data_IF_240884299737
#
_entry.id   IF_240884299737
#
_cell.length_a   1.000
_cell.length_b   1.000
_cell.length_c   1.000
_cell.angle_alpha   90.00
_cell.angle_beta   90.00
_cell.angle_gamma   90.00
#
_symmetry.space_group_name_H-M   'P 1'
#
loop_
_entity.id
_entity.type
_entity.pdbx_description
1 polymer ?
#
# COMPACT_ATOMS: atom_id res chain seq x y z
N UNK A 1 -10.45 23.16 -4.66
CA UNK A 1 -11.10 22.67 -4.76
C UNK A 1 -10.71 21.49 -4.76
N UNK A 2 -10.98 21.58 -4.87
CA UNK A 2 -10.67 21.16 -5.19
C UNK A 2 -10.58 20.19 -4.74
N UNK A 3 -11.00 20.33 -4.97
CA UNK A 3 -11.11 19.66 -5.37
C UNK A 3 -10.69 18.79 -5.98
N UNK A 4 -10.86 19.07 -5.84
CA UNK A 4 -11.24 18.27 -5.85
C UNK A 4 -11.11 17.62 -5.99
N UNK A 5 -11.49 17.44 -6.06
CA UNK A 5 -11.37 17.20 -6.80
C UNK A 5 -11.63 16.15 -6.70
N UNK A 6 -11.25 16.12 -7.18
CA UNK A 6 -11.54 15.87 -7.32
C UNK A 6 -12.08 14.91 -7.41
N UNK A 7 -11.92 14.57 -7.88
CA UNK A 7 -12.18 13.86 -7.98
C UNK A 7 -12.78 13.06 -8.35
N UNK A 8 -12.37 13.50 -8.63
CA UNK A 8 -12.00 12.68 -8.99
C UNK A 8 -12.58 11.66 -9.15
N UNK A 9 -12.62 12.33 -9.32
CA UNK A 9 -13.44 11.13 -8.62
C UNK A 9 -13.12 9.63 -9.18
N UNK A 10 -13.58 8.72 -8.41
CA UNK A 10 -13.10 7.14 -8.12
C UNK A 10 -12.25 6.76 -8.81
N UNK A 11 -11.33 7.72 -9.07
CA UNK A 11 -10.34 7.08 -10.72
C UNK A 11 -8.70 7.04 -9.34
N UNK A 12 -8.68 7.84 -8.26
CA UNK A 12 -7.56 7.93 -7.59
C UNK A 12 -7.29 6.79 -7.60
N UNK A 13 -6.25 6.36 -7.01
CA UNK A 13 -5.28 5.39 -7.01
C UNK A 13 -4.84 5.08 -6.05
N UNK A 14 -5.33 4.50 -4.51
CA UNK A 14 -4.44 4.84 -3.71
C UNK A 14 -3.41 3.78 -2.98
N UNK A 15 -2.32 4.21 -2.90
CA UNK A 15 -1.26 3.10 -2.90
C UNK A 15 -0.49 3.02 -1.41
N UNK A 16 0.16 2.13 -1.36
CA UNK A 16 1.24 2.21 -0.12
C UNK A 16 2.01 3.71 0.01
N UNK A 17 2.49 4.16 -0.95
CA UNK A 17 3.52 5.30 -0.92
C UNK A 17 2.40 6.52 -0.11
N UNK A 18 0.65 6.61 -0.42
CA UNK A 18 0.05 7.47 -0.16
C UNK A 18 -0.55 7.24 1.48
N UNK A 19 -0.37 5.64 2.24
CA UNK A 19 -0.39 5.34 3.26
C UNK A 19 -0.10 6.22 4.30
N UNK A 20 -0.97 5.73 5.60
CA UNK A 20 -0.58 7.06 6.54
C UNK A 20 -0.60 5.78 7.63
N UNK A 21 0.67 6.60 8.94
CA UNK A 21 1.36 5.31 9.89
C UNK A 21 -0.33 5.30 10.77
N UNK A 22 0.03 4.28 11.20
CA UNK A 22 -1.26 3.72 12.38
C UNK A 22 -2.52 3.53 11.58
N UNK A 23 -2.65 3.19 10.54
CA UNK A 23 -4.04 2.71 9.95
C UNK A 23 -4.44 1.54 9.04
N UNK A 24 -5.14 0.75 8.98
CA UNK A 24 -5.13 -0.15 8.56
C UNK A 24 -5.60 -0.10 7.05
N UNK A 25 -5.09 -1.10 6.11
CA UNK A 25 -5.85 -0.95 4.70
C UNK A 25 -5.94 -2.40 4.43
N UNK A 26 -6.44 -2.56 3.00
CA UNK A 26 -6.73 -3.89 2.16
C UNK A 26 -6.15 -3.91 0.82
N UNK A 27 -4.98 -4.81 1.05
CA UNK A 27 -4.69 -4.79 -0.30
C UNK A 27 -5.64 -5.09 -1.39
N UNK A 28 -5.96 -4.16 -2.91
CA UNK A 28 -6.88 -4.27 -3.74
C UNK A 28 -6.49 -5.00 -5.05
N UNK A 29 -4.99 -4.50 -5.22
CA UNK A 29 -4.03 -5.01 -6.58
C UNK A 29 -3.16 -4.71 -6.33
N UNK A 30 -2.24 -5.69 -7.01
CA UNK A 30 -0.85 -5.29 -7.01
C UNK A 30 -0.27 -5.10 -8.53
N UNK A 31 0.01 -4.65 -9.09
CA UNK A 31 0.24 -3.37 -10.15
C UNK A 31 1.24 -3.68 -10.45
N UNK A 32 2.09 -3.69 -11.54
CA UNK A 32 3.74 -3.87 -11.69
C UNK A 32 3.60 -5.12 -12.61
N UNK A 33 4.67 -5.59 -13.01
CA UNK A 33 4.71 -6.51 -13.81
C UNK A 33 6.35 -7.57 -13.67
N UNK A 34 5.86 -9.30 -14.12
CA UNK A 34 7.39 -9.71 -13.75
C UNK A 34 7.77 -9.65 -12.93
N UNK A 35 8.73 -9.64 -12.69
CA UNK A 35 9.68 -9.73 -11.40
C UNK A 35 9.32 -9.13 -9.87
N UNK A 36 9.15 -8.08 -10.33
CA UNK A 36 8.84 -7.09 -9.18
C UNK A 36 7.33 -7.24 -8.78
N UNK A 37 6.09 -7.65 -9.26
CA UNK A 37 5.43 -7.99 -9.16
C UNK A 37 5.35 -9.36 -8.03
N UNK A 38 6.39 -10.25 -8.69
CA UNK A 38 6.29 -11.51 -8.35
C UNK A 38 6.95 -11.46 -6.61
N UNK A 39 8.12 -10.49 -6.55
CA UNK A 39 8.71 -10.24 -5.36
C UNK A 39 7.60 -9.87 -4.45
N UNK A 40 6.66 -8.68 -4.91
CA UNK A 40 5.75 -8.42 -3.90
C UNK A 40 4.75 -9.52 -3.30
N UNK A 41 4.21 -10.55 -4.39
CA UNK A 41 3.61 -11.22 -3.32
C UNK A 41 4.04 -12.29 -2.49
N UNK A 42 5.69 -12.73 -3.29
CA UNK A 42 6.10 -13.71 -2.56
C UNK A 42 6.67 -13.75 -1.19
N UNK A 43 6.51 -11.84 -1.28
CA UNK A 43 6.37 -11.29 0.52
C UNK A 43 5.65 -11.49 1.07
N UNK A 44 4.26 -11.97 0.59
CA UNK A 44 3.20 -12.19 1.45
C UNK A 44 1.90 -11.23 1.13
N UNK A 45 2.11 -10.41 0.41
CA UNK A 45 1.38 -9.43 -0.11
C UNK A 45 0.82 -10.10 -1.15
N UNK A 46 -0.76 -10.03 -1.19
CA UNK A 46 -1.91 -10.63 -1.56
C UNK A 46 -2.79 -9.79 -1.84
N UNK A 47 -3.41 -10.29 -2.96
CA UNK A 47 -4.87 -9.22 -2.55
C UNK A 47 -5.70 -10.10 -1.94
N UNK A 48 -6.39 -8.50 -1.21
CA UNK A 48 -7.59 -9.26 -0.30
C UNK A 48 -6.62 -9.11 1.63
N UNK A 49 -5.42 -8.90 1.51
CA UNK A 49 -4.88 -9.30 2.43
C UNK A 49 -4.91 -7.80 3.27
N UNK A 50 -5.19 -7.89 4.62
CA UNK A 50 -5.03 -6.51 5.07
C UNK A 50 -3.85 -6.44 6.33
N UNK A 51 -3.40 -5.16 6.12
CA UNK A 51 -2.07 -4.87 6.44
C UNK A 51 -2.34 -3.22 7.58
N UNK A 52 -1.30 -3.03 8.27
CA UNK A 52 -0.95 -1.87 8.91
C UNK A 52 0.00 -1.25 8.63
N UNK A 53 -0.21 0.37 8.91
CA UNK A 53 1.27 0.75 8.91
C UNK A 53 1.98 1.36 10.30
N UNK A 54 3.09 1.00 10.62
CA UNK A 54 3.74 0.50 11.43
C UNK A 54 4.29 2.14 11.17
N UNK A 55 4.80 2.51 10.56
CA UNK A 55 6.15 3.42 10.09
C UNK A 55 6.61 3.32 8.43
N UNK A 56 6.68 5.44 8.67
CA UNK A 56 6.72 5.95 7.16
C UNK A 56 8.15 6.01 7.44
N UNK A 57 9.42 6.26 6.65
CA UNK A 57 10.50 7.04 6.82
C UNK A 57 10.34 8.28 6.48
N UNK A 58 11.16 9.66 6.83
CA UNK A 58 10.45 10.79 6.08
C UNK A 58 10.59 10.71 4.38
N UNK A 59 11.34 10.53 3.88
CA UNK A 59 10.96 10.13 2.48
C UNK A 59 10.15 9.37 2.28
N UNK A 60 9.12 8.41 2.47
CA UNK A 60 8.20 7.55 2.19
C UNK A 60 9.01 6.30 2.09
N UNK A 61 10.51 6.22 2.48
CA UNK A 61 11.46 5.17 1.57
C UNK A 61 12.28 4.50 3.45
N UNK A 62 12.11 3.62 3.86
CA UNK A 62 11.03 2.35 3.45
C UNK A 62 9.56 2.56 3.94
N UNK A 63 8.80 1.64 4.01
CA UNK A 63 7.60 1.91 4.70
C UNK A 63 7.30 0.34 5.36
N UNK A 64 7.05 0.61 6.67
CA UNK A 64 7.14 -0.73 7.53
C UNK A 64 5.63 -0.96 7.91
N UNK A 65 5.48 -2.27 7.58
CA UNK A 65 4.45 -2.66 7.61
C UNK A 65 4.02 -4.18 8.49
N UNK A 66 2.78 -4.45 9.07
CA UNK A 66 2.26 -5.88 9.60
C UNK A 66 1.22 -6.52 9.02
N UNK A 67 1.68 -7.44 8.33
CA UNK A 67 0.98 -8.07 8.16
C UNK A 67 0.77 -9.76 7.94
N UNK A 68 0.09 -10.47 8.41
CA UNK A 68 -0.64 -11.53 8.65
C UNK A 68 0.34 -12.21 10.10
N UNK A 69 0.66 -11.29 10.88
CA UNK A 69 1.05 -11.44 12.26
C UNK A 69 3.04 -10.84 12.31
N UNK A 70 3.55 -10.62 11.00
CA UNK A 70 5.02 -10.48 11.22
C UNK A 70 4.97 -9.21 10.31
N UNK A 71 6.42 -8.50 10.55
CA UNK A 71 6.68 -6.78 9.78
C UNK A 71 7.47 -6.88 8.43
N UNK A 72 6.76 -6.69 7.62
CA UNK A 72 7.85 -6.01 6.37
C UNK A 72 8.22 -4.72 6.51
N UNK A 73 9.31 -4.65 5.51
CA UNK A 73 9.53 -3.19 4.80
C UNK A 73 10.27 -2.98 3.63
N UNK A 74 9.06 -2.43 3.35
CA UNK A 74 9.09 -2.33 1.64
C UNK A 74 9.65 -0.83 0.98
N UNK A 75 10.06 -0.68 -0.01
CA UNK A 75 10.86 -0.02 -0.36
C UNK A 75 9.85 0.88 -1.32
N UNK A 76 10.19 1.98 -1.54
CA UNK A 76 9.04 3.01 -2.24
C UNK A 76 8.56 2.85 -3.51
N UNK A 77 9.68 1.91 -4.52
CA UNK A 77 8.91 1.57 -5.56
C UNK A 77 7.80 0.29 -5.23
N UNK A 78 8.17 -0.61 -4.39
CA UNK A 78 7.08 -2.10 -4.36
C UNK A 78 6.07 -1.10 -3.65
N UNK A 79 5.58 -0.11 -2.72
CA UNK A 79 5.25 0.50 -1.96
C UNK A 79 4.08 1.16 -3.25
N UNK A 80 4.79 2.10 -4.30
CA UNK A 80 3.93 2.44 -5.49
C UNK A 80 3.45 1.65 -6.33
N UNK A 81 3.52 0.39 -5.96
CA UNK A 81 2.78 -1.00 -6.78
C UNK A 81 1.50 -1.74 -6.29
N UNK A 82 1.52 -1.35 -5.00
CA UNK A 82 0.64 -1.88 -4.27
C UNK A 82 -0.60 -0.95 -4.05
N UNK A 83 -1.78 -1.37 -4.70
CA UNK A 83 -2.98 -0.48 -4.47
C UNK A 83 -3.66 -0.78 -3.39
N UNK A 84 -4.07 -0.33 -2.44
CA UNK A 84 -4.74 -0.41 -1.48
C UNK A 84 -5.84 0.11 -1.06
N UNK A 85 -7.08 0.04 -0.06
CA UNK A 85 -8.07 1.20 0.52
C UNK A 85 -8.23 0.71 1.60
N UNK A 86 -9.13 1.69 2.29
CA UNK A 86 -8.70 1.68 3.90
C UNK A 86 -9.78 0.65 4.06
N UNK A 87 -9.21 0.16 5.38
CA UNK A 87 -10.44 -1.18 5.88
C UNK A 87 -10.95 -0.44 7.01
N UNK A 88 -12.46 -1.42 6.78
CA UNK A 88 -13.78 -0.74 7.40
C UNK A 88 -13.26 -1.81 9.25
N UNK A 89 -12.87 -2.39 9.15
CA UNK A 89 -12.72 -2.95 10.30
C UNK A 89 -12.35 -2.65 11.32
#
# INVERSE_FOLDING_TARGET
MIFSIFFKGGNEMLTLKESVVGKRYIVKKIHGSGPLKRRIMDMGITKNSELYIRKVAPLGDPVQISIRGYELSLRKEDAECVEIEMSNA
#
